data_IF_121341155741
#
_entry.id   IF_121341155741
#
_cell.length_a   1.000
_cell.length_b   1.000
_cell.length_c   1.000
_cell.angle_alpha   90.00
_cell.angle_beta   90.00
_cell.angle_gamma   90.00
#
_symmetry.space_group_name_H-M   'P 1'
#
loop_
_entity.id
_entity.type
_entity.pdbx_description
1 polymer ?
#
# COMPACT_ATOMS: atom_id res chain seq x y z
N UNK A 1 -10.08 1.11 -16.48
CA UNK A 1 -9.03 2.53 -16.69
C UNK A 1 -8.22 1.79 -15.08
N UNK A 2 -6.97 1.97 -15.45
CA UNK A 2 -6.19 1.59 -14.80
C UNK A 2 -5.88 1.84 -13.38
N UNK A 3 -6.40 2.94 -13.04
CA UNK A 3 -6.81 3.73 -11.49
C UNK A 3 -7.49 3.09 -10.83
N UNK A 4 -8.23 2.10 -11.17
CA UNK A 4 -9.08 1.11 -10.02
C UNK A 4 -7.97 0.37 -9.32
N UNK A 5 -7.03 -0.69 -9.97
CA UNK A 5 -6.16 -1.67 -9.16
C UNK A 5 -5.47 -0.90 -8.45
N UNK A 6 -4.94 0.47 -8.74
CA UNK A 6 -3.88 0.90 -8.06
C UNK A 6 -4.64 1.53 -6.94
N UNK A 7 -5.54 1.44 -7.25
CA UNK A 7 -6.57 2.56 -5.58
C UNK A 7 -6.90 1.42 -4.66
N UNK A 8 -7.41 0.23 -5.25
CA UNK A 8 -7.27 -0.91 -4.65
C UNK A 8 -5.93 -1.25 -3.63
N UNK A 9 -5.03 -1.51 -4.57
CA UNK A 9 -3.79 -1.82 -3.70
C UNK A 9 -3.15 -0.73 -2.23
N UNK A 10 -2.98 0.85 -2.84
CA UNK A 10 -3.21 1.95 -2.00
C UNK A 10 -3.97 1.62 -0.74
N UNK A 11 -5.41 1.33 -0.78
CA UNK A 11 -6.41 0.76 0.32
C UNK A 11 -6.26 -0.10 0.90
N UNK A 12 -5.49 -1.31 0.82
CA UNK A 12 -4.98 -2.59 1.16
C UNK A 12 -4.19 -2.25 2.02
N UNK A 13 -2.96 -1.96 1.50
CA UNK A 13 -1.64 -1.16 2.35
C UNK A 13 -1.71 -0.40 3.14
N UNK A 14 -2.75 0.79 3.54
CA UNK A 14 -3.26 1.46 4.19
C UNK A 14 -4.22 0.27 5.37
N UNK A 15 -5.05 -0.16 5.10
CA UNK A 15 -5.58 -1.27 5.77
C UNK A 15 -4.34 -2.14 6.89
N UNK A 16 -4.03 -2.52 6.05
CA UNK A 16 -2.60 -3.57 6.57
C UNK A 16 -1.63 -2.95 7.37
N UNK A 17 -1.54 -1.08 7.19
CA UNK A 17 -0.67 -0.13 8.44
C UNK A 17 -1.22 -0.66 9.54
N UNK A 18 -2.72 0.47 9.44
CA UNK A 18 -3.66 0.22 10.74
C UNK A 18 -3.69 -1.18 11.18
N UNK A 19 -4.16 -1.89 10.76
CA UNK A 19 -3.86 -3.36 12.05
C UNK A 19 -3.04 -3.66 12.19
N UNK A 20 -1.56 -3.65 12.11
CA UNK A 20 0.31 -3.54 12.29
C UNK A 20 -0.17 -2.57 13.52
N UNK A 21 -0.68 -1.71 13.41
CA UNK A 21 -0.62 -0.43 14.41
C UNK A 21 -1.01 -0.86 15.94
N UNK A 22 -2.30 -1.59 15.46
CA UNK A 22 -3.19 -1.76 16.44
C UNK A 22 -3.01 -3.28 17.12
N UNK A 23 -2.21 -4.26 16.56
CA UNK A 23 -1.72 -5.11 17.12
C UNK A 23 -0.11 -4.94 17.78
N UNK A 24 1.03 -4.27 17.29
CA UNK A 24 1.35 -3.69 18.19
C UNK A 24 0.66 -3.05 19.44
N UNK A 25 0.39 -1.83 19.65
CA UNK A 25 -0.57 -1.32 20.68
C UNK A 25 -1.21 -2.31 21.42
N UNK A 26 -1.45 -3.30 20.84
CA UNK A 26 -2.32 -4.39 21.94
C UNK A 26 -1.17 -5.52 22.64
N UNK A 27 -0.40 -6.10 21.88
CA UNK A 27 0.87 -6.37 22.27
C UNK A 27 1.69 -5.74 23.63
N UNK A 28 2.29 -4.10 23.33
CA UNK A 28 2.32 -3.17 24.68
C UNK A 28 1.56 -3.15 25.87
N UNK A 29 0.28 -3.11 25.34
CA UNK A 29 -1.15 -3.26 26.64
C UNK A 29 -0.63 -4.59 27.10
N UNK A 30 -0.72 -5.40 26.49
CA UNK A 30 -0.75 -7.25 27.20
C UNK A 30 0.62 -7.30 27.54
N UNK A 31 1.82 -6.52 27.35
CA UNK A 31 3.02 -6.92 28.13
C UNK A 31 2.57 -6.01 29.63
N UNK A 32 2.49 -5.01 29.49
CA UNK A 32 1.95 -4.01 30.58
C UNK A 32 1.41 -4.46 31.41
N UNK A 33 0.60 -5.08 31.55
CA UNK A 33 -0.38 -6.18 31.94
C UNK A 33 0.57 -7.03 33.33
N UNK A 34 0.80 -7.93 32.24
CA UNK A 34 1.70 -9.13 32.61
C UNK A 34 3.08 -8.68 33.65
N UNK A 35 3.98 -7.55 33.34
CA UNK A 35 4.56 -6.92 34.23
C UNK A 35 3.92 -6.26 35.38
N UNK A 36 2.87 -5.90 35.38
CA UNK A 36 1.97 -5.18 36.55
C UNK A 36 0.92 -5.97 37.23
N UNK A 37 1.49 -7.17 36.86
CA UNK A 37 0.26 -8.58 37.76
C UNK A 37 1.42 -9.66 38.33
N UNK A 38 2.82 -9.19 38.15
CA UNK A 38 3.65 -10.36 38.59
C UNK A 38 4.32 -9.52 39.71
N UNK A 39 4.56 -10.21 40.96
CA UNK A 39 4.53 -9.49 42.28
C UNK A 39 5.77 -9.30 41.97
N UNK A 40 6.84 -10.03 41.66
CA UNK A 40 8.36 -9.91 41.55
C UNK A 40 8.95 -8.53 40.25
N UNK A 41 7.94 -8.54 39.37
CA UNK A 41 8.49 -7.73 38.31
C UNK A 41 7.85 -6.10 38.91
N UNK A 42 6.77 -6.19 39.55
CA UNK A 42 6.09 -5.41 39.96
C UNK A 42 6.86 -3.95 40.75
N UNK A 43 8.32 -4.93 40.78
CA UNK A 43 8.90 -3.76 42.28
C UNK A 43 10.05 -3.44 41.34
N UNK A 44 10.18 -4.31 40.04
CA UNK A 44 11.47 -3.26 39.27
C UNK A 44 11.09 -2.39 38.34
N UNK A 45 10.02 -1.57 38.40
CA UNK A 45 9.59 -0.14 37.58
C UNK A 45 9.47 -0.29 36.20
N UNK A 46 9.17 -1.44 35.62
CA UNK A 46 9.31 -1.77 34.48
C UNK A 46 8.13 -1.22 33.16
N UNK A 47 8.40 -0.77 32.35
CA UNK A 47 7.15 -0.15 31.32
C UNK A 47 7.41 -0.83 30.23
N UNK A 48 6.32 -1.02 29.70
CA UNK A 48 6.17 -2.20 28.10
C UNK A 48 6.35 -1.10 26.89
N UNK A 49 7.71 -1.69 26.27
CA UNK A 49 8.16 -1.04 25.26
C UNK A 49 6.94 -0.48 23.95
N UNK A 50 6.58 0.43 23.76
CA UNK A 50 5.48 1.23 22.48
C UNK A 50 6.05 1.37 21.27
N UNK A 51 5.78 0.76 20.45
CA UNK A 51 6.05 0.84 18.86
C UNK A 51 5.01 2.14 17.74
N UNK A 52 6.30 2.22 17.35
CA UNK A 52 4.82 3.02 16.11
C UNK A 52 5.89 3.03 14.78
N UNK A 53 4.87 3.09 13.97
CA UNK A 53 4.95 3.38 12.75
C UNK A 53 4.87 4.66 11.78
N UNK A 54 5.89 5.13 12.03
CA UNK A 54 6.23 6.75 11.71
C UNK A 54 5.72 7.44 10.00
N UNK A 55 6.42 5.97 9.28
CA UNK A 55 6.36 6.69 8.00
C UNK A 55 6.50 5.16 7.24
N UNK A 56 5.80 4.88 5.94
CA UNK A 56 5.32 4.17 5.43
C UNK A 56 5.70 4.49 3.79
N UNK A 57 7.05 3.98 3.26
CA UNK A 57 7.30 4.09 1.62
C UNK A 57 7.53 3.51 0.74
N UNK A 58 6.40 3.52 0.00
CA UNK A 58 6.12 2.63 -1.34
C UNK A 58 6.54 3.21 -2.61
N UNK A 59 6.82 1.81 -3.07
CA UNK A 59 7.69 1.99 -5.02
C UNK A 59 7.16 1.02 -5.66
N UNK A 60 6.45 1.10 -7.06
CA UNK A 60 5.66 0.32 -7.60
C UNK A 60 6.43 0.47 -8.93
N UNK A 61 6.73 -0.47 -9.59
CA UNK A 61 7.50 -0.23 -10.48
C UNK A 61 6.26 -0.80 -12.09
N UNK A 62 6.38 -0.38 -12.85
CA UNK A 62 4.82 -1.18 -14.01
C UNK A 62 5.46 -0.91 -15.31
N UNK A 63 5.25 -2.05 -15.94
CA UNK A 63 5.87 -1.88 -17.59
C UNK A 63 4.35 -1.25 -18.16
N UNK A 64 4.76 -0.45 -19.32
CA UNK A 64 3.83 0.01 -19.89
C UNK A 64 3.59 -0.61 -21.12
N UNK A 65 2.41 -1.18 -22.06
CA UNK A 65 2.38 -1.89 -23.29
C UNK A 65 1.74 -1.03 -23.78
N UNK A 66 1.98 -0.05 -25.14
CA UNK A 66 0.99 -0.23 -26.52
C UNK A 66 1.05 -0.62 -27.68
N UNK A 67 -0.35 -1.40 -27.95
CA UNK A 67 -0.86 -1.71 -29.07
C UNK A 67 -1.56 -1.14 -29.77
N UNK A 68 -1.66 -1.69 -31.07
CA UNK A 68 -2.05 -0.56 -32.56
C UNK A 68 -3.60 -2.23 -32.73
N UNK A 69 -4.61 -1.87 -32.29
CA UNK A 69 -5.84 -2.44 -32.62
C UNK A 69 -6.36 -1.78 -33.40
N UNK A 70 -6.05 -2.37 -34.85
CA UNK A 70 -7.14 -2.23 -36.03
C UNK A 70 -8.49 -1.89 -35.77
N UNK A 71 -9.63 -0.87 -35.87
CA UNK A 71 -10.65 -0.37 -35.76
C UNK A 71 -11.16 -0.75 -37.48
N UNK A 72 -11.98 -2.10 -37.57
CA UNK A 72 -12.93 -2.65 -38.53
C UNK A 72 -14.22 -1.89 -38.58
N UNK A 73 -14.89 -1.75 -39.59
CA UNK A 73 -16.36 -1.36 -39.90
C UNK A 73 -17.07 -2.53 -39.72
N UNK A 74 -18.80 -2.65 -39.09
CA UNK A 74 -19.61 -3.87 -40.19
C UNK A 74 -19.62 -4.49 -41.24
N UNK A 75 -18.35 -4.03 -42.24
CA UNK A 75 -18.27 -4.30 -43.59
C UNK A 75 -17.03 -5.16 -43.69
N UNK A 76 -15.96 -4.84 -42.51
CA UNK A 76 -14.74 -5.52 -42.24
C UNK A 76 -13.82 -5.02 -42.80
N UNK A 77 -13.51 -3.56 -43.33
CA UNK A 77 -12.90 -3.15 -43.48
C UNK A 77 -12.32 -2.03 -42.98
N UNK A 78 -11.32 -2.22 -43.14
CA UNK A 78 -9.99 -1.19 -42.00
C UNK A 78 -10.42 0.51 -41.91
N UNK A 79 -10.62 0.78 -41.15
CA UNK A 79 -11.57 1.85 -40.32
C UNK A 79 -10.27 3.09 -40.26
N UNK A 80 -9.34 2.61 -39.10
CA UNK A 80 -8.31 3.31 -38.49
C UNK A 80 -7.55 2.19 -37.75
N UNK A 81 -6.89 2.60 -36.67
CA UNK A 81 -6.12 2.30 -35.58
C UNK A 81 -5.90 2.64 -34.23
N UNK A 82 -6.73 1.82 -33.48
CA UNK A 82 -6.90 2.13 -31.96
C UNK A 82 -6.21 2.10 -31.06
N UNK A 83 -5.51 2.72 -30.21
CA UNK A 83 -4.12 3.12 -29.27
C UNK A 83 -4.82 2.17 -28.33
N UNK A 84 -4.53 1.53 -27.87
CA UNK A 84 -4.34 0.52 -26.27
C UNK A 84 -3.49 0.59 -25.98
N UNK A 85 -3.46 1.46 -24.56
CA UNK A 85 -2.44 1.35 -23.25
C UNK A 85 -2.63 0.45 -22.24
N UNK A 86 -1.85 -0.28 -21.86
CA UNK A 86 -1.88 -1.56 -21.28
C UNK A 86 -0.52 -1.55 -19.84
N UNK A 87 -1.12 -1.70 -18.66
CA UNK A 87 -0.17 -1.54 -17.66
C UNK A 87 0.03 -3.23 -16.69
N UNK A 88 1.00 -3.12 -16.64
CA UNK A 88 1.01 -4.49 -15.48
C UNK A 88 2.08 -4.08 -14.42
N UNK A 89 2.35 -4.66 -13.25
CA UNK A 89 3.05 -4.80 -12.16
C UNK A 89 4.32 -5.19 -12.48
N UNK A 90 5.43 -5.10 -12.69
CA UNK A 90 6.57 -5.81 -13.00
C UNK A 90 6.81 -6.68 -11.62
N UNK A 91 6.22 -8.19 -11.98
CA UNK A 91 7.37 -9.16 -10.76
C UNK A 91 7.68 -10.11 -11.79
N UNK A 92 8.82 -10.58 -10.68
CA UNK A 92 9.50 -11.75 -11.76
C UNK A 92 9.10 -12.55 -12.53
N UNK A 93 7.71 -13.12 -12.36
CA UNK A 93 7.45 -14.02 -12.94
C UNK A 93 6.58 -13.62 -14.35
N UNK A 94 6.45 -11.88 -14.41
CA UNK A 94 6.07 -11.30 -15.80
C UNK A 94 6.85 -11.46 -16.56
N UNK A 95 8.24 -11.26 -16.62
CA UNK A 95 9.07 -11.32 -17.42
C UNK A 95 9.19 -12.44 -18.50
N UNK A 96 8.70 -13.67 -17.59
CA UNK A 96 9.33 -15.02 -18.48
C UNK A 96 7.85 -15.53 -19.07
N UNK A 97 7.16 -15.15 -19.48
CA UNK A 97 5.28 -15.36 -19.91
C UNK A 97 5.09 -14.53 -21.28
N UNK A 98 5.80 -13.18 -20.93
CA UNK A 98 5.03 -12.35 -22.60
C UNK A 98 6.18 -11.38 -22.35
N UNK A 99 6.75 -11.92 -23.85
CA UNK A 99 7.57 -10.85 -24.41
C UNK A 99 7.07 -10.30 -25.51
N UNK A 100 6.68 -9.14 -24.53
CA UNK A 100 6.17 -7.91 -25.13
C UNK A 100 7.21 -6.76 -24.86
N UNK A 101 7.80 -5.97 -26.29
CA UNK A 101 8.36 -5.04 -26.26
C UNK A 101 7.64 -3.81 -25.44
N UNK A 102 8.65 -3.69 -24.57
CA UNK A 102 8.41 -2.87 -23.28
C UNK A 102 8.73 -1.08 -23.92
N UNK A 103 8.31 -0.53 -24.18
CA UNK A 103 8.30 0.73 -25.30
C UNK A 103 8.37 1.75 -24.27
N UNK A 104 8.11 1.59 -22.37
CA UNK A 104 8.20 2.30 -21.36
C UNK A 104 7.94 1.67 -20.04
N UNK A 105 8.97 1.98 -19.05
CA UNK A 105 8.74 2.34 -17.78
C UNK A 105 7.81 2.95 -17.01
N UNK A 106 7.25 2.85 -16.03
CA UNK A 106 6.33 3.49 -14.98
C UNK A 106 6.60 3.30 -13.39
N UNK A 107 7.13 4.48 -12.87
CA UNK A 107 7.45 4.21 -11.57
C UNK A 107 6.50 5.44 -10.34
N UNK A 108 5.89 4.53 -10.03
CA UNK A 108 4.64 5.06 -8.64
C UNK A 108 5.62 5.50 -7.68
N UNK A 109 5.66 6.25 -6.69
CA UNK A 109 6.24 6.58 -4.85
C UNK A 109 4.73 7.42 -4.17
N UNK A 110 4.57 6.31 -3.57
CA UNK A 110 3.51 6.80 -2.17
C UNK A 110 4.14 6.18 -0.86
N UNK A 111 4.21 7.51 -0.06
CA UNK A 111 4.22 7.86 1.42
C UNK A 111 2.79 7.92 1.85
N UNK A 112 3.23 7.48 3.31
CA UNK A 112 2.20 6.97 4.48
C UNK A 112 3.27 7.62 5.89
N UNK A 113 2.17 8.78 6.06
CA UNK A 113 2.85 9.49 7.66
C UNK A 113 1.60 9.15 8.61
N UNK A 114 2.13 8.79 9.61
CA UNK A 114 1.19 9.12 10.81
C UNK A 114 1.41 10.11 11.05
N UNK A 115 0.15 10.75 11.02
CA UNK A 115 -0.09 12.38 11.86
C UNK A 115 -0.74 12.10 13.26
N UNK A 116 -0.24 12.84 14.79
CA UNK A 116 -0.40 12.72 15.83
C UNK A 116 -1.82 13.40 15.76
N UNK A 117 -2.95 12.91 16.66
CA UNK A 117 -4.48 13.49 16.93
C UNK A 117 -4.11 15.01 16.98
N UNK A 118 -4.83 15.96 16.56
CA UNK A 118 -4.45 17.63 16.99
C UNK A 118 -5.48 17.33 18.01
N UNK A 119 -4.57 18.60 19.28
CA UNK A 119 -4.59 18.44 20.39
C UNK A 119 -5.99 19.85 20.54
N UNK A 120 -7.22 19.74 19.94
CA UNK A 120 -8.33 20.17 20.81
C UNK A 120 -8.59 19.69 21.82
N UNK A 121 -7.89 20.37 23.53
CA UNK A 121 -8.32 20.26 24.34
C UNK A 121 -9.78 20.99 24.57
N UNK A 122 -10.80 20.70 24.68
CA UNK A 122 -11.76 20.50 25.15
C UNK A 122 -11.35 21.37 26.70
N UNK A 123 -11.63 22.40 26.91
CA UNK A 123 -11.54 22.94 28.47
C UNK A 123 -13.03 22.52 29.03
N UNK A 124 -13.03 21.97 30.20
CA UNK A 124 -14.12 21.89 30.85
C UNK A 124 -14.65 23.15 31.90
N UNK A 125 -15.60 23.12 31.08
CA UNK A 125 -16.48 24.75 31.51
C UNK A 125 -16.94 24.35 32.99
#
# INVERSE_FOLDING_TARGET
MLVSPLATILSEVGRSIAVTQRELDRNSINTQIELSSDEVLKNYDLDATWYHIPEVDLELKMALTMKYEEERDSKNQLRGYRRVLSAAPLNASYVSTNSYAVEGSSVLKARIISIPPSSSKVEPQ
#
